data_IF_703684465560
#
_entry.id   IF_703684465560
#
_cell.length_a   1.000
_cell.length_b   1.000
_cell.length_c   1.000
_cell.angle_alpha   90.00
_cell.angle_beta   90.00
_cell.angle_gamma   90.00
#
_symmetry.space_group_name_H-M   'P 1'
#
loop_
_entity.id
_entity.type
_entity.pdbx_description
1 polymer ?
#
# COMPACT_ATOMS: atom_id res chain seq x y z
N UNK A 1 -13.58 5.57 1.99
CA UNK A 1 -13.90 3.91 1.62
C UNK A 1 -15.12 3.43 2.66
N UNK A 2 -15.54 3.89 3.54
CA UNK A 2 -17.03 3.56 4.31
C UNK A 2 -18.24 3.92 4.05
N UNK A 3 -18.03 4.93 3.57
CA UNK A 3 -19.32 6.24 2.60
C UNK A 3 -19.51 5.48 1.27
N UNK A 4 -18.80 4.73 0.76
CA UNK A 4 -18.60 4.12 -0.44
C UNK A 4 -19.27 2.31 -0.30
N UNK A 5 -19.30 2.23 0.73
CA UNK A 5 -20.06 1.17 1.17
C UNK A 5 -18.78 0.07 0.91
N UNK A 6 -18.09 0.72 0.81
CA UNK A 6 -16.18 -0.45 0.98
C UNK A 6 -16.05 -1.23 2.33
N UNK A 7 -15.38 -2.30 2.07
CA UNK A 7 -15.07 -3.04 3.43
C UNK A 7 -13.41 -2.98 3.86
N UNK A 8 -12.64 -1.79 4.33
CA UNK A 8 -11.42 -1.84 4.76
C UNK A 8 -10.78 -2.71 5.19
N UNK A 9 -9.68 -2.84 4.68
CA UNK A 9 -8.62 -3.86 5.42
C UNK A 9 -7.41 -2.91 5.74
N UNK A 10 -7.03 -2.45 7.02
CA UNK A 10 -5.85 -1.92 7.00
C UNK A 10 -4.42 -2.50 7.24
N UNK A 11 -3.50 -2.17 6.55
CA UNK A 11 -2.02 -2.28 6.58
C UNK A 11 -1.22 -1.69 7.58
N UNK A 12 -0.63 -2.51 8.90
CA UNK A 12 -0.20 -1.63 10.00
C UNK A 12 0.56 -0.99 9.59
N UNK A 13 1.13 -0.22 10.19
CA UNK A 13 2.91 0.74 10.06
C UNK A 13 3.28 0.73 11.55
N UNK A 14 4.65 0.40 11.30
CA UNK A 14 5.19 0.57 12.75
C UNK A 14 5.95 1.84 13.58
N UNK A 15 5.89 1.83 14.49
CA UNK A 15 6.59 3.57 15.06
C UNK A 15 7.61 3.24 16.03
N UNK A 16 8.43 4.45 15.61
CA UNK A 16 9.40 4.44 16.87
C UNK A 16 8.95 4.66 18.12
N UNK A 17 9.97 4.75 19.18
CA UNK A 17 9.65 5.35 20.78
C UNK A 17 9.47 6.38 21.11
N UNK A 18 9.36 7.17 19.38
CA UNK A 18 8.56 8.62 19.52
C UNK A 18 7.55 9.28 19.34
N UNK A 19 6.86 8.01 18.53
CA UNK A 19 5.31 8.15 18.08
C UNK A 19 5.59 8.02 16.89
N UNK A 20 6.71 8.57 16.15
CA UNK A 20 6.43 8.86 14.29
C UNK A 20 6.54 7.73 13.69
N UNK A 21 5.46 7.86 12.59
CA UNK A 21 5.23 6.89 11.96
C UNK A 21 6.37 6.11 10.97
N UNK A 22 6.48 5.17 10.76
CA UNK A 22 7.52 4.46 10.11
C UNK A 22 7.17 3.65 9.12
N UNK A 23 7.31 2.90 7.95
CA UNK A 23 7.35 2.26 6.83
C UNK A 23 6.07 0.72 7.24
N UNK A 24 5.17 0.78 6.33
CA UNK A 24 4.28 -0.51 6.46
C UNK A 24 5.25 -1.55 6.94
N UNK A 25 4.86 -2.63 7.86
CA UNK A 25 5.72 -3.57 8.17
C UNK A 25 5.56 -4.96 7.04
N UNK A 26 7.21 -5.36 6.45
CA UNK A 26 7.05 -5.92 5.36
C UNK A 26 5.90 -7.42 5.26
N UNK A 27 5.86 -7.76 6.66
CA UNK A 27 4.73 -9.11 6.39
C UNK A 27 3.49 -8.59 5.88
N UNK A 28 3.02 -7.43 6.15
CA UNK A 28 1.72 -7.09 5.24
C UNK A 28 1.85 -7.09 3.73
N UNK A 29 2.84 -7.09 2.91
CA UNK A 29 2.62 -7.24 1.73
C UNK A 29 3.32 -8.85 1.13
N UNK A 30 3.17 -9.53 2.45
CA UNK A 30 2.86 -10.83 1.63
C UNK A 30 1.59 -11.42 1.59
N UNK A 31 1.50 -11.89 0.44
CA UNK A 31 0.06 -12.40 -0.34
C UNK A 31 -0.99 -13.35 0.54
N UNK A 32 -0.46 -14.34 1.30
CA UNK A 32 -1.23 -14.92 2.64
C UNK A 32 -1.60 -14.44 3.39
N UNK A 33 -1.13 -12.98 3.93
CA UNK A 33 -1.16 -12.53 4.75
C UNK A 33 -2.53 -11.94 4.08
N UNK A 34 -2.29 -10.97 3.20
CA UNK A 34 -3.39 -10.16 2.89
C UNK A 34 -4.91 -10.66 2.57
N UNK A 35 -4.26 -12.44 1.66
CA UNK A 35 -5.60 -12.81 1.68
C UNK A 35 -6.36 -13.22 2.76
N UNK A 36 -5.62 -13.44 4.05
CA UNK A 36 -5.85 -14.02 5.32
C UNK A 36 -6.63 -12.61 6.13
N UNK A 37 -6.35 -11.63 5.92
CA UNK A 37 -7.11 -10.44 5.85
C UNK A 37 -8.40 -10.35 5.44
N UNK A 38 -8.33 -10.34 4.21
CA UNK A 38 -9.51 -10.43 3.33
C UNK A 38 -10.71 -12.02 4.19
N UNK A 39 -9.69 -12.92 4.37
CA UNK A 39 -10.90 -14.08 4.98
C UNK A 39 -11.82 -13.66 6.42
N UNK A 40 -10.98 -12.79 6.93
CA UNK A 40 -11.81 -12.62 8.38
C UNK A 40 -12.82 -11.32 8.11
N UNK A 41 -12.94 -10.34 6.75
CA UNK A 41 -13.95 -9.63 6.79
C UNK A 41 -14.78 -10.18 5.53
N UNK A 42 -14.61 -10.86 4.76
CA UNK A 42 -15.16 -11.20 3.37
C UNK A 42 -14.46 -12.78 2.73
N UNK A 43 -15.09 -13.42 3.39
CA UNK A 43 -14.15 -14.90 3.14
C UNK A 43 -14.42 -15.46 2.10
N UNK A 44 -15.90 -14.66 1.23
CA UNK A 44 -16.52 -15.24 0.39
C UNK A 44 -15.35 -14.72 -1.10
N UNK A 45 -14.72 -13.61 -0.87
CA UNK A 45 -13.86 -12.68 -1.95
C UNK A 45 -12.16 -13.71 -1.70
N UNK A 46 -11.97 -14.24 -0.46
CA UNK A 46 -10.19 -14.47 0.07
C UNK A 46 -9.59 -14.91 -1.32
N UNK A 47 -10.12 -15.85 -1.85
CA UNK A 47 -9.72 -16.77 -3.13
C UNK A 47 -9.86 -16.64 -4.88
N UNK A 48 -10.19 -14.70 -4.49
CA UNK A 48 -10.72 -14.62 -6.08
C UNK A 48 -9.14 -14.19 -6.59
N UNK A 49 -9.05 -14.28 -7.86
CA UNK A 49 -7.63 -13.99 -8.38
C UNK A 49 -7.33 -12.54 -7.99
N UNK A 50 -8.20 -11.52 -8.05
CA UNK A 50 -7.83 -10.64 -7.71
C UNK A 50 -9.33 -9.60 -6.33
N UNK A 51 -8.71 -10.00 -5.20
CA UNK A 51 -9.64 -10.04 -3.94
C UNK A 51 -9.82 -9.05 -3.38
N UNK A 52 -8.71 -7.51 -3.88
CA UNK A 52 -8.58 -6.00 -3.69
C UNK A 52 -9.65 -5.32 -5.00
N UNK A 53 -10.52 -4.33 -4.78
CA UNK A 53 -11.14 -3.56 -5.66
C UNK A 53 -9.71 -2.18 -5.51
N UNK A 54 -9.41 -1.99 -4.55
CA UNK A 54 -8.69 -1.21 -4.59
C UNK A 54 -7.72 -0.88 -3.28
N UNK A 55 -6.40 -0.81 -3.38
CA UNK A 55 -4.98 -0.63 -2.83
C UNK A 55 -5.08 0.73 -2.93
N UNK A 56 -4.87 1.57 -1.58
CA UNK A 56 -4.44 2.84 -1.43
C UNK A 56 -3.29 2.80 -0.20
N UNK A 57 -1.83 3.32 -1.07
CA UNK A 57 -0.68 3.51 -0.44
C UNK A 57 -0.35 4.89 -0.70
N UNK A 58 -0.19 5.52 1.01
CA UNK A 58 0.88 6.84 1.09
C UNK A 58 1.98 6.37 0.47
N UNK A 59 2.48 6.84 -0.28
CA UNK A 59 3.80 7.15 -0.71
C UNK A 59 4.95 7.39 0.21
N UNK A 60 4.92 8.59 0.13
CA UNK A 60 5.54 9.14 1.22
C UNK A 60 4.98 9.91 2.38
N UNK A 61 5.35 9.55 3.68
CA UNK A 61 4.59 10.61 5.19
C UNK A 61 5.39 11.60 4.84
N UNK A 62 4.96 12.59 6.22
CA UNK A 62 5.69 14.06 6.27
C UNK A 62 6.46 13.63 7.22
N UNK A 63 6.99 12.41 8.15
CA UNK A 63 8.19 12.51 8.45
C UNK A 63 9.30 11.87 8.01
N UNK A 64 9.27 11.51 6.40
CA UNK A 64 10.28 11.29 5.37
C UNK A 64 10.17 9.78 4.83
N UNK A 65 9.34 9.14 5.45
CA UNK A 65 9.79 7.46 5.07
C UNK A 65 8.82 7.45 3.53
N UNK A 66 9.67 6.84 2.45
CA UNK A 66 9.21 6.86 1.38
C UNK A 66 9.46 5.76 0.42
N UNK A 67 8.42 4.95 0.04
CA UNK A 67 7.99 4.08 -0.88
C UNK A 67 8.50 3.93 -2.03
N UNK A 68 9.21 2.67 -2.69
CA UNK A 68 9.50 2.02 -3.92
C UNK A 68 8.04 2.25 -4.75
N UNK A 69 7.67 2.82 -5.56
CA UNK A 69 5.95 2.30 -5.98
C UNK A 69 6.27 1.27 -6.91
N UNK A 70 7.42 0.97 -7.77
CA UNK A 70 7.38 0.06 -8.63
C UNK A 70 7.64 -1.57 -7.65
N UNK A 71 8.11 -1.78 -6.48
CA UNK A 71 8.43 -2.61 -5.89
C UNK A 71 6.63 -2.91 -5.23
N UNK A 72 6.43 -1.58 -4.74
CA UNK A 72 4.71 -1.86 -4.19
C UNK A 72 3.69 -2.91 -5.67
N UNK A 73 4.21 -1.91 -6.84
CA UNK A 73 3.07 -2.68 -7.71
C UNK A 73 3.47 -4.09 -7.97
N UNK A 74 4.87 -4.51 -8.44
CA UNK A 74 5.43 -5.64 -8.46
C UNK A 74 4.65 -7.02 -7.29
N UNK A 75 4.76 -6.16 -5.91
CA UNK A 75 4.60 -7.17 -4.99
C UNK A 75 3.00 -7.88 -4.66
N UNK A 76 2.16 -6.63 -5.01
CA UNK A 76 0.84 -6.56 -4.48
C UNK A 76 -0.07 -6.35 -5.67
N UNK A 77 0.27 -5.51 -6.76
CA UNK A 77 -0.50 -4.90 -8.02
C UNK A 77 -1.17 -6.45 -8.60
N UNK A 78 -1.28 -7.31 -8.85
CA UNK A 78 -1.56 -8.65 -9.27
C UNK A 78 -2.99 -9.14 -8.23
N UNK A 79 -2.86 -8.25 -6.72
CA UNK A 79 -4.27 -8.57 -6.05
C UNK A 79 -4.66 -7.57 -5.84
N UNK A 80 -5.00 -6.69 -6.61
CA UNK A 80 -5.66 -5.79 -6.76
C UNK A 80 -6.19 -5.05 -8.13
N UNK A 81 -7.42 -4.76 -8.54
CA UNK A 81 -8.15 -3.95 -9.53
C UNK A 81 -7.09 -2.60 -9.94
N UNK A 82 -7.33 -1.98 -8.63
CA UNK A 82 -6.56 -0.59 -8.83
C UNK A 82 -5.24 -0.56 -7.85
N UNK A 83 -4.74 0.56 -7.42
CA UNK A 83 -3.93 1.02 -6.93
C UNK A 83 -3.97 2.81 -6.93
N UNK A 84 -4.10 3.00 -6.01
CA UNK A 84 -3.98 5.07 -5.43
C UNK A 84 -2.72 4.63 -5.07
N UNK A 85 -1.74 5.76 -5.15
CA UNK A 85 -0.70 6.30 -4.64
C UNK A 85 -1.08 7.53 -4.32
N UNK A 86 -1.19 8.13 -2.62
CA UNK A 86 -0.99 9.15 -2.60
C UNK A 86 0.76 9.82 -2.15
N UNK A 87 0.82 10.65 -2.85
CA UNK A 87 2.19 11.27 -3.23
C UNK A 87 2.15 12.54 -2.79
N UNK A 88 1.27 13.45 -1.49
CA UNK A 88 1.17 14.52 -1.40
C UNK A 88 2.09 15.37 -0.56
N UNK A 89 3.33 14.40 -0.60
CA UNK A 89 4.59 14.76 0.25
C UNK A 89 5.92 14.48 -0.65
N UNK A 90 5.44 13.97 -1.72
CA UNK A 90 6.81 13.24 -2.48
C UNK A 90 7.10 13.28 -3.82
N UNK A 91 6.00 14.55 -4.20
CA UNK A 91 6.23 14.65 -6.14
C UNK A 91 7.17 15.27 -6.48
N UNK A 92 8.35 15.09 -5.64
CA UNK A 92 9.99 15.50 -5.99
C UNK A 92 10.43 14.15 -6.66
N UNK A 93 10.32 13.18 -6.01
CA UNK A 93 11.31 12.47 -6.85
C UNK A 93 11.06 12.16 -8.30
N UNK A 94 10.47 12.32 -9.47
CA UNK A 94 10.44 12.26 -10.45
C UNK A 94 11.70 13.14 -11.15
N UNK A 95 11.83 14.23 -10.24
CA UNK A 95 13.00 15.28 -10.78
C UNK A 95 14.66 14.20 -10.28
N UNK A 96 15.01 13.42 -9.55
CA UNK A 96 15.73 12.78 -8.89
C UNK A 96 16.04 11.21 -9.61
N UNK A 97 17.35 11.08 -10.28
CA UNK A 97 17.51 10.03 -10.63
C UNK A 97 17.68 8.95 -10.57
N UNK A 98 18.29 8.74 -8.93
CA UNK A 98 17.82 7.76 -7.68
C UNK A 98 16.86 7.48 -7.23
N UNK A 99 16.01 8.31 -7.90
CA UNK A 99 14.23 7.66 -6.95
C UNK A 99 13.32 7.51 -8.12
N UNK A 100 13.92 7.17 -9.34
CA UNK A 100 12.93 6.97 -10.78
C UNK A 100 11.63 5.53 -9.74
N UNK A 101 12.27 4.78 -9.28
CA UNK A 101 11.12 3.54 -8.91
C UNK A 101 10.56 4.13 -7.68
N UNK A 102 10.48 5.11 -7.21
CA UNK A 102 9.81 5.92 -6.20
C UNK A 102 8.77 6.44 -6.74
N UNK A 103 8.76 6.93 -8.01
CA UNK A 103 7.64 7.94 -8.24
C UNK A 103 6.24 6.95 -9.29
N UNK A 104 5.62 6.94 -9.44
CA UNK A 104 4.24 6.37 -9.69
C UNK A 104 4.18 7.22 -10.99
N UNK A 105 5.03 7.91 -11.65
CA UNK A 105 4.57 8.85 -12.99
C UNK A 105 5.79 8.38 -14.08
N UNK A 106 6.70 7.33 -13.63
CA UNK A 106 8.12 7.14 -14.57
C UNK A 106 8.08 5.74 -14.26
#
# INVERSE_FOLDING_TARGET
>A
LIQAGATPVYLEASRNPFGFIGGIDAHCFNEEYLRQQIRDVAPEKADLPRPYRLAIIQLGTYDGTVYNARQVIDTVGHLCDYILFDSAWVGYEQFIPMMADSSPLL
#
